data_IF_093267359352
#
_entry.id   IF_093267359352
#
_cell.length_a   1.000
_cell.length_b   1.000
_cell.length_c   1.000
_cell.angle_alpha   90.00
_cell.angle_beta   90.00
_cell.angle_gamma   90.00
#
_symmetry.space_group_name_H-M   'P 1'
#
loop_
_entity.id
_entity.type
_entity.pdbx_description
1 polymer ?
#
# COMPACT_ATOMS: atom_id res chain seq x y z
N UNK A 1 5.15 -3.09 -25.95
CA UNK A 1 6.23 -3.73 -26.90
C UNK A 1 5.34 -5.12 -26.98
N UNK A 2 5.45 -5.35 -28.34
CA UNK A 2 4.70 -6.77 -28.63
C UNK A 2 4.58 -8.31 -27.59
N UNK A 3 3.99 -8.69 -27.74
CA UNK A 3 3.96 -9.97 -26.23
C UNK A 3 4.30 -11.09 -26.66
N UNK A 4 4.80 -11.36 -27.74
CA UNK A 4 5.95 -12.27 -28.69
C UNK A 4 7.03 -11.90 -28.34
N UNK A 5 7.71 -10.97 -28.40
CA UNK A 5 9.08 -10.26 -28.09
C UNK A 5 9.13 -10.13 -26.90
N UNK A 6 8.00 -10.08 -25.50
CA UNK A 6 8.30 -9.78 -24.62
C UNK A 6 8.71 -11.48 -24.28
N UNK A 7 8.21 -12.04 -23.75
CA UNK A 7 8.15 -13.57 -23.89
C UNK A 7 9.43 -13.84 -24.56
N UNK A 8 9.91 -13.82 -25.76
CA UNK A 8 11.46 -14.23 -26.02
C UNK A 8 12.37 -13.64 -25.34
N UNK A 9 12.42 -12.30 -24.75
CA UNK A 9 13.17 -11.48 -24.06
C UNK A 9 13.56 -12.24 -22.66
N UNK A 10 12.31 -12.69 -22.21
CA UNK A 10 11.82 -13.26 -20.53
C UNK A 10 13.03 -14.47 -21.13
N UNK A 11 12.36 -15.68 -21.92
CA UNK A 11 13.27 -16.46 -22.09
C UNK A 11 15.03 -16.03 -22.24
N UNK A 12 14.84 -15.76 -23.49
CA UNK A 12 16.39 -15.08 -23.26
C UNK A 12 17.44 -14.39 -22.09
N UNK A 13 16.54 -14.11 -20.58
CA UNK A 13 17.36 -13.52 -19.49
C UNK A 13 17.25 -11.80 -19.78
N UNK A 14 17.02 -11.68 -20.55
CA UNK A 14 17.40 -10.19 -20.76
C UNK A 14 16.91 -8.98 -20.29
N UNK A 15 15.67 -9.44 -18.94
CA UNK A 15 15.26 -8.95 -17.80
C UNK A 15 15.77 -9.10 -16.79
N UNK A 16 17.10 -9.91 -16.81
CA UNK A 16 17.23 -10.62 -14.85
C UNK A 16 17.62 -9.51 -14.38
N UNK A 17 18.57 -8.88 -14.71
CA UNK A 17 19.58 -7.98 -13.95
C UNK A 17 17.76 -6.99 -13.53
N UNK A 18 16.87 -6.25 -14.61
CA UNK A 18 15.95 -5.61 -13.95
C UNK A 18 15.30 -6.64 -12.81
N UNK A 19 14.85 -7.86 -12.86
CA UNK A 19 13.84 -8.50 -11.99
C UNK A 19 14.70 -8.21 -10.72
N UNK A 20 16.21 -9.00 -10.73
CA UNK A 20 17.08 -8.47 -9.82
C UNK A 20 16.95 -7.23 -8.76
N UNK A 21 16.77 -6.10 -9.59
CA UNK A 21 16.47 -5.13 -8.80
C UNK A 21 15.11 -5.00 -8.42
N UNK A 22 14.37 -5.31 -8.85
CA UNK A 22 12.74 -5.53 -8.40
C UNK A 22 12.34 -6.16 -7.61
N UNK A 23 13.01 -7.74 -7.21
CA UNK A 23 12.66 -8.77 -6.29
C UNK A 23 14.09 -8.82 -5.20
N UNK A 24 15.02 -8.27 -5.18
CA UNK A 24 16.47 -8.26 -4.62
C UNK A 24 16.77 -9.91 -3.83
N UNK A 25 15.82 -10.77 -5.03
CA UNK A 25 16.30 -12.47 -4.70
C UNK A 25 16.59 -13.16 -6.13
N UNK A 26 18.08 -13.02 -6.41
CA UNK A 26 18.48 -14.53 -7.07
C UNK A 26 18.21 -15.92 -7.54
N UNK A 27 17.55 -16.29 -5.92
CA UNK A 27 17.02 -17.45 -5.90
C UNK A 27 15.63 -17.35 -7.18
N UNK A 28 14.94 -16.13 -7.00
CA UNK A 28 13.64 -15.98 -7.53
C UNK A 28 13.42 -16.08 -8.51
N UNK A 29 14.43 -15.45 -10.27
CA UNK A 29 14.97 -14.96 -11.05
C UNK A 29 14.06 -15.74 -11.32
N UNK A 30 13.99 -17.07 -11.60
CA UNK A 30 13.70 -17.95 -13.04
C UNK A 30 11.69 -18.30 -12.48
N UNK A 31 11.61 -18.24 -11.44
CA UNK A 31 10.29 -18.14 -10.96
C UNK A 31 9.67 -16.90 -11.26
N UNK A 32 10.33 -15.85 -11.68
CA UNK A 32 9.61 -14.61 -11.66
C UNK A 32 10.04 -14.54 -13.31
N UNK A 33 10.51 -14.58 -14.21
CA UNK A 33 10.45 -15.29 -15.82
C UNK A 33 9.47 -15.08 -15.74
N UNK A 34 8.81 -17.14 -15.20
CA UNK A 34 7.59 -17.59 -15.51
C UNK A 34 6.74 -17.58 -15.22
N UNK A 35 6.43 -16.62 -14.21
CA UNK A 35 5.58 -15.86 -13.82
C UNK A 35 5.37 -14.72 -15.11
N UNK A 36 6.01 -14.03 -15.13
CA UNK A 36 5.98 -12.88 -16.35
C UNK A 36 5.30 -13.44 -17.47
N UNK A 37 6.06 -14.12 -18.19
CA UNK A 37 5.52 -14.70 -19.37
C UNK A 37 4.34 -15.73 -18.95
N UNK A 38 3.58 -16.59 -18.52
CA UNK A 38 2.70 -16.31 -18.03
C UNK A 38 1.32 -15.93 -17.86
N UNK A 39 1.83 -14.65 -16.66
CA UNK A 39 0.92 -13.66 -17.37
C UNK A 39 1.06 -12.55 -18.43
N UNK A 40 1.52 -12.48 -19.11
CA UNK A 40 1.68 -12.13 -20.91
C UNK A 40 0.35 -13.17 -21.47
N UNK A 41 0.85 -14.61 -21.70
CA UNK A 41 0.26 -15.88 -22.32
C UNK A 41 -1.49 -15.65 -21.96
N UNK A 42 -1.80 -15.34 -20.39
CA UNK A 42 -3.03 -15.38 -20.12
C UNK A 42 -3.72 -13.88 -20.12
N UNK A 43 -2.90 -13.18 -20.85
CA UNK A 43 -3.39 -11.92 -21.28
C UNK A 43 -4.20 -12.20 -22.64
N UNK A 44 -2.57 -12.76 -23.82
CA UNK A 44 -3.04 -13.05 -24.97
C UNK A 44 -4.37 -14.08 -25.30
N UNK A 45 -4.65 -14.92 -24.02
CA UNK A 45 -5.89 -15.65 -23.88
C UNK A 45 -7.19 -14.69 -24.06
N UNK A 46 -7.06 -13.66 -23.16
CA UNK A 46 -8.07 -12.78 -22.78
C UNK A 46 -8.60 -11.76 -23.93
N UNK A 47 -7.57 -11.33 -24.58
CA UNK A 47 -7.25 -10.10 -25.12
C UNK A 47 -6.79 -9.94 -26.59
N UNK A 48 -6.12 -10.95 -26.97
CA UNK A 48 -5.24 -11.48 -28.32
C UNK A 48 -3.40 -10.90 -28.03
N UNK A 49 -2.95 -11.82 -28.74
CA UNK A 49 -1.39 -11.08 -28.64
C UNK A 49 -1.58 -9.24 -29.59
N UNK A 50 -0.42 -8.26 -29.15
CA UNK A 50 -0.32 -6.94 -29.13
C UNK A 50 0.75 -6.22 -28.53
N UNK A 51 0.93 -4.74 -28.92
CA UNK A 51 1.43 -3.84 -27.78
C UNK A 51 1.26 -4.07 -26.67
N UNK A 52 1.95 -4.14 -25.63
CA UNK A 52 1.82 -3.91 -24.14
C UNK A 52 2.77 -3.55 -23.25
N UNK A 53 2.09 -3.17 -22.48
CA UNK A 53 3.36 -2.33 -20.86
C UNK A 53 2.76 -3.33 -20.17
N UNK A 54 3.86 -2.92 -19.25
CA UNK A 54 4.13 -4.28 -18.13
C UNK A 54 4.05 -3.50 -16.71
N UNK A 55 3.59 -3.32 -15.62
CA UNK A 55 3.01 -2.72 -14.68
C UNK A 55 3.05 -3.46 -13.24
N UNK A 56 4.23 -3.03 -12.59
CA UNK A 56 3.78 -3.81 -10.97
C UNK A 56 3.71 -2.69 -9.83
N UNK A 57 3.35 -3.22 -8.54
CA UNK A 57 3.25 -2.90 -7.59
C UNK A 57 3.55 -3.32 -6.36
N UNK A 58 4.07 -3.34 -5.37
CA UNK A 58 4.40 -4.46 -4.28
C UNK A 58 3.45 -4.23 -2.87
N UNK A 59 3.41 -5.19 -2.67
CA UNK A 59 2.85 -5.48 -1.04
C UNK A 59 3.65 -4.23 -0.21
N UNK A 60 3.02 -4.06 0.77
CA UNK A 60 3.74 -3.80 2.26
C UNK A 60 3.96 -4.23 3.63
N UNK A 61 5.21 -4.01 4.48
CA UNK A 61 5.21 -4.47 5.72
C UNK A 61 4.95 -3.07 6.50
N UNK A 62 4.78 -2.92 7.85
CA UNK A 62 5.02 -1.74 9.04
C UNK A 62 6.13 -2.68 9.31
N UNK A 63 7.23 -1.80 9.59
CA UNK A 63 8.56 -2.29 10.78
C UNK A 63 8.13 -1.71 12.30
N UNK A 64 7.46 -0.34 11.58
CA UNK A 64 7.67 -0.03 13.51
C UNK A 64 6.87 1.55 13.25
N UNK A 65 5.59 1.54 14.59
CA UNK A 65 4.64 2.64 14.32
C UNK A 65 3.17 1.94 14.75
N UNK A 66 2.93 0.92 13.77
CA UNK A 66 1.53 -0.04 14.42
C UNK A 66 0.15 0.92 14.37
N UNK A 67 0.38 1.06 13.43
CA UNK A 67 -0.73 2.17 12.55
C UNK A 67 -0.77 3.69 13.67
N UNK A 68 -0.28 3.87 13.71
CA UNK A 68 -0.35 5.67 14.17
C UNK A 68 -0.67 6.32 13.05
N UNK A 69 -1.07 6.13 11.88
CA UNK A 69 -1.39 7.46 10.72
C UNK A 69 -2.57 7.90 10.86
N UNK A 70 -3.61 6.83 11.08
CA UNK A 70 -5.18 7.46 11.58
C UNK A 70 -4.64 8.45 12.95
N UNK A 71 -4.05 8.61 13.66
CA UNK A 71 -4.09 9.74 14.50
C UNK A 71 -2.89 10.98 14.43
N UNK A 72 -2.26 11.29 13.25
CA UNK A 72 -1.13 11.69 12.16
C UNK A 72 0.17 12.01 13.31
N UNK A 73 0.22 10.20 12.69
CA UNK A 73 1.65 9.57 13.58
C UNK A 73 2.69 9.34 13.06
N UNK A 74 3.93 8.57 13.28
CA UNK A 74 5.08 8.38 12.41
C UNK A 74 4.71 7.29 12.35
N UNK A 75 5.84 6.62 11.05
CA UNK A 75 5.59 5.10 10.68
C UNK A 75 6.87 4.75 10.42
N UNK A 76 7.36 3.59 10.58
CA UNK A 76 8.57 3.41 9.36
C UNK A 76 7.83 2.06 8.69
N UNK A 77 7.84 1.60 7.69
CA UNK A 77 7.33 0.76 6.80
C UNK A 77 7.96 0.63 5.47
N UNK A 78 8.09 -0.36 4.45
CA UNK A 78 8.36 -1.04 3.83
C UNK A 78 8.01 -1.58 2.90
N UNK A 79 8.16 -1.68 1.69
CA UNK A 79 7.86 -2.91 0.73
C UNK A 79 8.16 -3.90 0.76
N UNK A 80 7.63 -4.81 0.22
CA UNK A 80 7.97 -6.24 -0.20
C UNK A 80 8.14 -7.05 -1.00
N UNK A 81 9.24 -7.99 -1.58
CA UNK A 81 9.14 -8.70 -2.91
C UNK A 81 8.19 -9.35 -3.15
N UNK A 82 6.92 -9.11 -2.88
CA UNK A 82 5.48 -10.02 -3.02
C UNK A 82 4.81 -8.48 -3.51
N UNK A 83 4.29 -8.47 -5.23
CA UNK A 83 4.00 -7.52 -6.03
C UNK A 83 2.49 -8.45 -6.55
N UNK A 84 2.01 -7.23 -6.99
CA UNK A 84 0.53 -7.23 -8.00
C UNK A 84 1.32 -6.57 -9.52
N UNK A 85 1.30 -7.19 -10.07
CA UNK A 85 1.90 -6.81 -11.48
C UNK A 85 0.53 -6.98 -12.67
N UNK A 86 0.43 -6.25 -13.67
CA UNK A 86 -0.42 -5.93 -14.98
C UNK A 86 0.27 -5.92 -16.01
N UNK A 87 -0.11 -7.01 -17.04
CA UNK A 87 0.11 -7.00 -18.67
C UNK A 87 -1.05 -6.03 -19.00
N UNK A 88 -0.74 -4.63 -19.83
CA UNK A 88 -1.80 -3.72 -20.04
C UNK A 88 -1.22 -3.50 -21.37
N UNK A 89 -2.14 -3.27 -21.66
CA UNK A 89 -2.65 -2.85 -23.14
C UNK A 89 -3.12 -1.15 -23.20
N UNK A 90 -3.12 -0.67 -23.88
CA UNK A 90 -3.76 0.93 -23.99
C UNK A 90 -4.83 0.70 -25.16
N UNK A 91 -6.21 0.96 -24.85
CA UNK A 91 -7.65 1.40 -25.70
C UNK A 91 -7.97 3.05 -25.66
N UNK A 92 -8.20 3.04 -27.16
CA UNK A 92 -8.92 4.00 -27.66
C UNK A 92 -10.25 4.22 -27.61
N UNK A 93 -11.03 3.31 -26.23
CA UNK A 93 -12.47 3.25 -26.04
C UNK A 93 -12.98 3.62 -24.87
N UNK A 94 -12.84 4.39 -24.08
CA UNK A 94 -13.26 4.86 -23.12
C UNK A 94 -13.77 3.91 -21.72
N UNK A 95 -13.64 2.57 -22.02
CA UNK A 95 -13.36 1.50 -21.04
C UNK A 95 -12.60 0.77 -21.15
N UNK A 96 -12.30 0.25 -19.73
CA UNK A 96 -11.39 -0.32 -18.73
C UNK A 96 -11.72 -2.12 -18.44
N UNK A 97 -10.77 -2.61 -19.17
CA UNK A 97 -11.23 -4.31 -18.92
C UNK A 97 -9.86 -4.65 -18.18
N UNK A 98 -10.42 -5.65 -17.35
CA UNK A 98 -9.35 -5.98 -16.27
C UNK A 98 -9.78 -7.55 -16.18
N UNK A 99 -9.26 -8.70 -16.37
CA UNK A 99 -8.77 -9.93 -15.84
C UNK A 99 -8.25 -10.39 -14.86
N UNK A 100 -8.45 -10.91 -13.79
CA UNK A 100 -6.94 -11.12 -12.85
C UNK A 100 -7.37 -12.91 -12.50
N UNK A 101 -6.67 -13.79 -12.10
CA UNK A 101 -6.25 -15.07 -11.98
C UNK A 101 -7.97 -15.55 -10.86
N UNK A 102 -8.54 -16.71 -11.59
CA UNK A 102 -9.82 -17.20 -10.68
C UNK A 102 -10.90 -16.15 -10.62
N UNK A 103 -10.89 -14.71 -11.23
CA UNK A 103 -12.27 -13.74 -11.19
C UNK A 103 -12.68 -13.79 -12.47
N UNK A 104 -13.83 -13.40 -12.54
CA UNK A 104 -15.09 -12.78 -13.74
C UNK A 104 -14.31 -11.05 -14.53
N UNK A 105 -13.80 -11.15 -15.86
CA UNK A 105 -13.63 -9.59 -16.48
C UNK A 105 -14.33 -8.76 -15.65
N UNK A 106 -13.84 -7.93 -15.23
CA UNK A 106 -14.49 -6.29 -14.55
C UNK A 106 -14.67 -5.19 -15.72
N UNK A 107 -15.56 -5.10 -16.16
CA UNK A 107 -15.81 -3.87 -17.20
C UNK A 107 -16.30 -2.75 -16.32
N UNK A 108 -15.65 -1.43 -16.50
CA UNK A 108 -15.63 -0.12 -16.11
C UNK A 108 -15.88 1.11 -17.50
N UNK A 109 -17.00 1.53 -17.59
CA UNK A 109 -17.58 2.41 -18.70
C UNK A 109 -16.77 3.60 -17.87
N UNK A 110 -15.80 4.64 -18.47
CA UNK A 110 -14.85 6.04 -17.96
C UNK A 110 -16.22 7.23 -17.42
N UNK A 111 -17.40 6.91 -18.95
CA UNK A 111 -18.65 7.98 -18.56
C UNK A 111 -19.56 7.71 -17.05
N UNK A 112 -19.16 6.45 -16.39
CA UNK A 112 -20.11 5.99 -15.36
C UNK A 112 -19.05 5.30 -13.88
N UNK A 113 -18.47 6.66 -13.67
CA UNK A 113 -17.77 6.38 -12.39
C UNK A 113 -18.18 6.80 -11.08
N UNK A 114 -19.29 7.37 -10.89
CA UNK A 114 -19.78 7.64 -9.88
C UNK A 114 -20.02 6.77 -8.64
N UNK A 115 -19.86 7.21 -7.69
CA UNK A 115 -20.08 6.21 -6.53
C UNK A 115 -21.62 5.18 -6.03
N UNK A 116 -21.21 4.22 -6.24
CA UNK A 116 -22.45 3.19 -6.08
C UNK A 116 -22.46 2.65 -4.97
N UNK A 117 -23.56 2.71 -3.86
CA UNK A 117 -23.52 2.16 -3.14
C UNK A 117 -23.62 0.32 -3.14
N UNK A 118 -24.35 -0.40 -3.85
CA UNK A 118 -24.11 -1.80 -4.19
C UNK A 118 -22.70 -2.26 -4.84
N UNK A 119 -21.77 -1.00 -4.98
CA UNK A 119 -20.62 -1.40 -5.70
C UNK A 119 -19.59 -1.89 -4.21
N UNK A 120 -19.94 -1.17 -2.91
CA UNK A 120 -19.03 -1.14 -2.26
C UNK A 120 -18.21 -2.45 -1.87
N UNK A 121 -17.48 -2.79 -1.15
CA UNK A 121 -16.68 -3.83 -1.07
C UNK A 121 -15.90 -4.77 -2.27
N UNK A 122 -16.24 -3.82 -3.43
CA UNK A 122 -15.75 -4.73 -4.82
C UNK A 122 -14.98 -4.26 -5.35
N UNK A 123 -13.66 -5.01 -6.10
CA UNK A 123 -12.72 -5.21 -6.81
C UNK A 123 -13.03 -3.18 -7.79
N UNK A 124 -14.33 -3.35 -8.42
CA UNK A 124 -14.92 -2.44 -8.98
C UNK A 124 -15.09 -1.03 -8.60
N UNK A 125 -15.06 -0.90 -7.55
CA UNK A 125 -15.64 0.26 -6.41
C UNK A 125 -14.15 1.00 -6.36
N UNK A 126 -13.26 -0.05 -6.01
CA UNK A 126 -11.79 0.66 -5.84
C UNK A 126 -10.99 1.31 -7.59
N UNK A 127 -10.97 0.53 -8.51
CA UNK A 127 -10.93 0.97 -9.69
C UNK A 127 -12.07 2.46 -9.91
N UNK A 128 -12.91 2.39 -10.04
CA UNK A 128 -13.61 3.80 -9.98
C UNK A 128 -13.20 4.72 -9.61
N UNK A 129 -12.51 4.76 -8.02
CA UNK A 129 -12.09 5.49 -6.81
C UNK A 129 -10.97 6.19 -7.28
N UNK A 130 -10.12 5.10 -7.68
CA UNK A 130 -8.71 5.91 -8.24
C UNK A 130 -8.99 6.64 -9.48
N UNK A 131 -9.63 6.47 -10.48
CA UNK A 131 -10.25 6.67 -12.18
C UNK A 131 -10.79 8.57 -11.56
N UNK A 132 -11.58 8.69 -10.73
CA UNK A 132 -12.32 9.87 -10.04
C UNK A 132 -11.41 10.52 -9.51
N UNK A 133 -10.11 10.17 -8.54
CA UNK A 133 -9.51 10.82 -7.78
C UNK A 133 -7.81 11.46 -8.52
N UNK A 134 -7.61 10.87 -10.06
CA UNK A 134 -7.03 11.40 -11.07
C UNK A 134 -7.80 12.53 -11.93
N UNK A 135 -9.19 12.33 -12.11
CA UNK A 135 -10.17 13.13 -12.68
C UNK A 135 -10.15 14.16 -12.02
N UNK A 136 -10.53 14.46 -10.92
CA UNK A 136 -10.92 15.57 -9.66
C UNK A 136 -9.14 16.10 -9.70
N UNK A 137 -8.12 15.79 -9.76
CA UNK A 137 -6.59 16.25 -10.10
C UNK A 137 -6.21 16.90 -11.26
N UNK A 138 -7.28 17.03 -12.18
CA UNK A 138 -6.97 16.74 -13.53
C UNK A 138 -6.36 16.17 -14.60
N UNK A 139 -5.91 14.65 -13.72
CA UNK A 139 -4.77 14.08 -14.28
C UNK A 139 -5.85 13.16 -15.89
N UNK A 140 -5.25 13.15 -16.89
CA UNK A 140 -5.55 12.41 -18.07
C UNK A 140 -6.15 10.75 -17.77
N UNK A 141 -6.94 10.19 -18.53
CA UNK A 141 -7.26 8.69 -17.98
C UNK A 141 -8.10 8.04 -19.36
N UNK A 142 -8.01 7.16 -19.50
CA UNK A 142 -8.35 6.50 -21.11
C UNK A 142 -8.63 4.81 -20.45
N UNK A 143 -9.19 4.30 -21.53
CA UNK A 143 -9.40 2.85 -21.42
C UNK A 143 -8.25 2.08 -21.35
N UNK A 144 -8.21 1.21 -20.63
CA UNK A 144 -7.13 -0.16 -20.82
C UNK A 144 -7.53 -1.74 -21.05
N UNK A 145 -6.74 -2.36 -21.81
CA UNK A 145 -7.31 -3.88 -21.16
C UNK A 145 -5.60 -4.46 -20.22
N UNK A 146 -6.58 -4.99 -19.72
CA UNK A 146 -5.22 -5.49 -18.17
C UNK A 146 -5.48 -7.12 -18.26
N UNK A 147 -4.79 -7.96 -17.65
CA UNK A 147 -4.39 -9.29 -17.19
C UNK A 147 -3.48 -8.68 -15.75
N UNK A 148 -3.90 -9.38 -14.96
CA UNK A 148 -3.50 -8.83 -13.36
C UNK A 148 -3.18 -10.19 -12.61
N UNK A 149 -2.42 -10.29 -12.11
CA UNK A 149 -1.87 -11.61 -11.29
C UNK A 149 -0.93 -10.66 -9.65
N UNK A 150 -1.42 -11.51 -9.00
CA UNK A 150 -0.61 -10.97 -7.23
C UNK A 150 -0.11 -11.97 -6.41
N UNK A 151 1.60 -12.08 -6.33
CA UNK A 151 1.84 -12.62 -5.39
C UNK A 151 1.68 -11.76 -3.59
N UNK A 152 1.27 -11.08 -3.86
CA UNK A 152 0.52 -10.23 -2.43
C UNK A 152 -0.60 -11.11 -1.50
N UNK A 153 0.03 -11.79 -1.12
CA UNK A 153 -0.96 -12.54 -0.10
C UNK A 153 -2.28 -11.86 0.37
N UNK A 154 -3.53 -12.29 0.01
CA UNK A 154 -4.85 -11.72 0.54
C UNK A 154 -5.20 -12.59 1.82
N UNK A 155 -5.18 -11.43 3.21
CA UNK A 155 -5.30 -11.18 4.16
C UNK A 155 -4.48 -11.89 5.37
N UNK A 156 -3.10 -11.92 4.67
CA UNK A 156 -1.55 -11.51 5.39
C UNK A 156 -1.27 -10.51 5.79
N UNK A 157 -1.79 -9.53 5.88
CA UNK A 157 -1.54 -8.30 6.61
C UNK A 157 -0.69 -7.43 5.62
N UNK A 158 -0.29 -7.91 4.41
CA UNK A 158 0.61 -7.21 3.26
C UNK A 158 -0.48 -6.12 2.53
N UNK A 159 -1.13 -6.18 2.76
CA UNK A 159 -1.80 -4.99 1.92
C UNK A 159 -2.21 -5.28 0.79
N UNK A 160 -2.87 -5.93 0.28
CA UNK A 160 -3.34 -6.84 -1.10
C UNK A 160 -4.17 -5.55 -1.86
N UNK A 161 -5.03 -4.56 -0.89
CA UNK A 161 -6.18 -3.75 -1.76
C UNK A 161 -5.25 -2.24 -1.66
N UNK A 162 -3.64 -2.00 -1.10
CA UNK A 162 -3.19 -0.91 -1.62
C UNK A 162 -1.95 -1.09 -2.47
N UNK A 163 -1.80 -2.44 -3.07
CA UNK A 163 -0.77 -2.93 -4.03
C UNK A 163 -1.91 -3.02 -5.26
N UNK A 164 -2.91 -3.06 -5.29
CA UNK A 164 -3.56 -3.31 -6.78
C UNK A 164 -3.95 -1.44 -6.50
N UNK A 165 -4.66 -1.16 -5.53
CA UNK A 165 -4.64 0.30 -5.95
C UNK A 165 -3.84 1.44 -6.69
N UNK A 166 -2.62 0.89 -6.30
CA UNK A 166 -1.13 1.72 -6.82
C UNK A 166 -0.82 1.07 -7.94
N UNK A 167 -1.24 -0.27 -7.95
CA UNK A 167 -0.84 -0.98 -9.31
C UNK A 167 -1.99 -0.12 -10.58
N UNK A 168 -3.35 0.04 -10.06
CA UNK A 168 -4.04 0.75 -11.09
C UNK A 168 -3.77 2.49 -11.40
N UNK A 169 -3.43 3.25 -10.24
CA UNK A 169 -2.63 4.49 -9.94
C UNK A 169 -1.62 4.57 -11.14
N UNK A 170 -0.44 3.69 -11.28
CA UNK A 170 0.94 3.47 -11.82
C UNK A 170 0.56 3.04 -13.35
N UNK A 171 -0.64 2.54 -13.64
CA UNK A 171 -1.01 2.01 -15.12
C UNK A 171 -1.75 3.46 -15.88
N UNK A 172 -2.59 4.10 -15.38
CA UNK A 172 -2.93 5.58 -15.20
C UNK A 172 -2.01 6.59 -15.72
N UNK A 173 -1.16 6.65 -14.54
CA UNK A 173 0.08 7.43 -14.96
C UNK A 173 0.77 7.21 -15.78
N UNK A 174 1.98 6.24 -16.21
CA UNK A 174 2.33 5.59 -17.35
C UNK A 174 1.55 5.74 -18.53
N UNK A 175 0.41 5.02 -19.10
CA UNK A 175 -0.22 5.20 -20.22
C UNK A 175 -0.64 6.39 -20.41
N UNK A 176 -1.43 7.44 -19.60
CA UNK A 176 -2.12 8.70 -20.02
C UNK A 176 -1.74 10.02 -19.70
N UNK A 177 -0.19 9.76 -18.73
CA UNK A 177 0.44 10.84 -17.67
C UNK A 177 1.99 10.53 -17.96
N UNK A 178 2.34 9.97 -19.05
CA UNK A 178 3.80 10.01 -19.21
C UNK A 178 4.66 9.30 -17.89
N UNK A 179 3.85 8.68 -16.89
CA UNK A 179 4.55 8.69 -15.52
C UNK A 179 4.95 9.99 -15.04
N UNK A 180 4.49 11.17 -14.47
CA UNK A 180 4.72 12.11 -14.02
C UNK A 180 3.89 11.89 -12.85
N UNK A 181 3.01 11.62 -12.69
CA UNK A 181 2.37 11.58 -11.47
C UNK A 181 3.17 10.63 -10.20
N UNK A 182 3.33 11.66 -8.90
CA UNK A 182 4.23 11.19 -8.14
C UNK A 182 3.76 10.21 -7.17
N UNK A 183 4.64 9.07 -6.68
CA UNK A 183 4.16 8.01 -5.66
C UNK A 183 2.82 8.87 -4.93
N UNK A 184 3.64 9.83 -4.15
CA UNK A 184 2.80 10.09 -2.94
C UNK A 184 1.53 10.53 -3.72
N UNK A 185 1.11 11.39 -4.51
CA UNK A 185 -0.42 11.90 -5.47
C UNK A 185 -1.03 10.05 -5.73
N UNK A 186 -0.18 9.07 -6.20
CA UNK A 186 -0.95 7.63 -6.67
C UNK A 186 -1.23 7.56 -4.73
N UNK A 187 -0.91 7.24 -4.16
CA UNK A 187 -1.16 6.55 -2.64
C UNK A 187 -2.97 7.55 -1.98
N UNK A 188 -2.60 8.91 -2.39
CA UNK A 188 -3.71 9.60 -1.78
C UNK A 188 -4.49 8.96 -2.53
N UNK A 189 -4.65 9.10 -3.92
CA UNK A 189 -5.95 8.65 -5.09
C UNK A 189 -6.20 7.41 -4.11
N UNK A 190 -5.54 5.92 -4.09
CA UNK A 190 -5.80 4.77 -3.20
C UNK A 190 -6.24 4.85 -2.33
N UNK A 191 -5.99 5.73 -1.24
CA UNK A 191 -6.78 6.01 -0.43
C UNK A 191 -8.36 6.72 0.05
N UNK A 192 -8.17 7.50 -1.02
CA UNK A 192 -9.88 8.14 -1.40
C UNK A 192 -10.48 7.26 -1.89
N UNK A 193 -9.88 6.03 -3.48
CA UNK A 193 -10.76 5.03 -3.19
C UNK A 193 -10.90 4.05 -2.54
N UNK A 194 -10.14 3.85 -1.76
CA UNK A 194 -10.82 2.86 -0.73
C UNK A 194 -11.96 4.11 0.71
N UNK A 195 -11.44 4.46 0.74
CA UNK A 195 -12.14 5.36 1.62
C UNK A 195 -14.29 5.92 1.31
N UNK A 196 -14.25 6.65 0.11
CA UNK A 196 -14.86 6.70 -0.56
C UNK A 196 -16.10 6.02 -1.18
N UNK A 197 -15.18 4.96 -2.41
CA UNK A 197 -15.82 4.36 -3.10
C UNK A 197 -16.06 2.60 -2.54
N UNK A 198 -14.97 2.54 -1.98
CA UNK A 198 -15.02 0.78 -1.35
C UNK A 198 -15.45 0.95 -0.34
N UNK A 199 -15.90 2.23 0.60
CA UNK A 199 -16.22 2.16 2.17
C UNK A 199 -16.02 1.82 3.27
N UNK A 200 -14.41 1.29 3.29
CA UNK A 200 -13.32 1.11 4.26
C UNK A 200 -12.63 2.27 4.91
N UNK A 201 -13.15 2.68 5.65
CA UNK A 201 -12.26 3.70 6.07
C UNK A 201 -10.54 3.13 6.64
N UNK A 202 -9.66 3.90 5.94
CA UNK A 202 -8.46 3.24 6.48
C UNK A 202 -7.58 4.67 6.57
N UNK A 203 -6.43 4.49 7.18
CA UNK A 203 -5.39 5.35 6.90
C UNK A 203 -4.52 5.75 5.05
N UNK A 204 -3.60 6.21 5.55
CA UNK A 204 -2.79 6.71 4.33
C UNK A 204 -1.23 5.32 4.40
N UNK A 205 -0.61 5.15 5.65
CA UNK A 205 0.39 4.93 5.12
C UNK A 205 0.54 3.28 4.18
N UNK A 206 -0.54 2.45 4.28
CA UNK A 206 -0.33 1.47 3.07
C UNK A 206 -0.39 1.75 1.82
N UNK A 207 -0.74 2.79 1.56
CA UNK A 207 -0.89 3.47 -0.15
C UNK A 207 0.23 4.12 -0.41
N UNK A 208 0.64 4.71 0.59
CA UNK A 208 2.42 5.43 0.43
C UNK A 208 4.06 4.27 0.68
N UNK A 209 3.64 3.13 1.66
CA UNK A 209 4.55 2.16 1.48
C UNK A 209 4.72 1.58 0.39
N UNK A 210 3.22 1.03 -0.68
CA UNK A 210 3.33 0.64 -1.69
C UNK A 210 3.98 1.09 -3.23
N UNK A 211 3.28 2.13 -2.98
CA UNK A 211 3.84 3.27 -4.03
C UNK A 211 4.83 3.85 -3.76
N UNK A 212 5.84 4.54 -2.54
CA UNK A 212 6.94 4.50 -2.66
C UNK A 212 7.71 3.56 -2.93
N UNK A 213 7.87 2.53 -2.56
CA UNK A 213 8.59 1.44 -2.69
C UNK A 213 10.25 1.76 -1.46
N UNK A 214 10.80 0.44 -1.32
CA UNK A 214 11.90 0.32 -0.36
C UNK A 214 11.59 0.81 1.27
N UNK A 215 12.52 1.00 2.14
CA UNK A 215 11.95 1.19 3.75
C UNK A 215 11.90 2.79 3.38
N UNK A 216 11.05 3.47 4.13
CA UNK A 216 10.41 4.63 4.26
C UNK A 216 9.86 5.21 5.38
N UNK A 217 10.77 6.26 5.94
CA UNK A 217 10.00 6.92 7.29
C UNK A 217 9.14 7.98 7.01
N UNK A 218 7.48 7.98 7.47
CA UNK A 218 6.65 8.75 6.97
C UNK A 218 5.66 9.35 8.01
N UNK A 219 5.98 10.55 8.19
CA UNK A 219 5.42 11.80 9.15
C UNK A 219 3.94 12.15 8.56
N UNK A 220 2.91 12.30 9.21
CA UNK A 220 1.61 12.03 9.09
C UNK A 220 1.33 13.53 10.27
N UNK A 221 2.23 14.34 10.49
CA UNK A 221 1.79 15.48 11.24
C UNK A 221 0.93 16.26 10.10
N UNK A 222 0.73 16.21 9.14
CA UNK A 222 -0.25 17.03 8.10
C UNK A 222 -0.49 15.98 6.96
N UNK A 223 -1.82 15.00 7.24
CA UNK A 223 -1.77 14.13 6.47
C UNK A 223 -2.40 14.81 4.87
N UNK A 224 -2.31 15.79 4.63
CA UNK A 224 -2.77 16.37 3.23
C UNK A 224 -1.29 16.42 2.33
N UNK A 225 -0.50 16.58 3.03
CA UNK A 225 0.97 16.66 2.59
C UNK A 225 2.29 15.58 3.66
N UNK A 226 1.93 15.04 3.51
CA UNK A 226 3.10 13.81 4.73
C UNK A 226 4.17 14.42 4.72
N UNK A 227 5.43 14.10 5.42
CA UNK A 227 6.62 14.30 4.90
C UNK A 227 6.88 12.68 4.91
N UNK A 228 7.92 12.58 3.96
CA UNK A 228 8.00 11.14 3.52
C UNK A 228 10.02 11.06 3.42
N UNK A 229 10.07 10.17 3.71
CA UNK A 229 12.00 10.10 3.58
C UNK A 229 12.23 8.51 3.10
N UNK A 230 12.90 8.36 2.06
CA UNK A 230 13.52 6.77 2.12
C UNK A 230 14.52 6.71 3.04
N UNK A 231 14.62 5.90 2.91
CA UNK A 231 15.90 5.36 4.54
C UNK A 231 16.65 4.18 2.89
N UNK A 232 17.88 4.16 3.38
CA UNK A 232 19.10 3.70 2.23
C UNK A 232 19.29 2.54 3.38
N UNK A 233 18.47 1.55 3.64
CA UNK A 233 19.03 0.32 4.37
C UNK A 233 19.00 -0.99 3.61
N UNK A 234 20.10 -1.87 3.60
CA UNK A 234 20.41 -3.07 3.11
C UNK A 234 20.11 -4.07 4.26
N UNK A 235 19.10 -4.83 4.91
CA UNK A 235 19.11 -5.59 5.53
C UNK A 235 20.39 -7.38 5.35
N UNK A 236 20.34 -6.97 4.25
CA UNK A 236 21.50 -8.53 3.96
C UNK A 236 22.69 -8.04 3.98
N UNK A 237 22.93 -6.72 3.98
CA UNK A 237 24.62 -6.53 4.64
C UNK A 237 24.68 -6.42 5.55
N UNK A 238 23.72 -6.74 7.01
CA UNK A 238 23.23 -6.78 8.17
C UNK A 238 23.37 -8.57 8.75
N UNK A 239 22.90 -9.09 7.99
CA UNK A 239 22.99 -10.41 8.30
C UNK A 239 21.65 -10.73 8.52
N UNK A 240 20.52 -9.44 8.20
CA UNK A 240 19.34 -10.41 8.79
C UNK A 240 17.99 -9.83 7.19
N UNK A 241 16.95 -10.80 7.83
CA UNK A 241 16.05 -11.06 7.04
C UNK A 241 14.70 -10.88 7.32
N UNK A 242 13.16 -10.41 6.62
CA UNK A 242 12.53 -10.29 6.77
C UNK A 242 11.71 -11.50 6.71
N UNK A 243 10.67 -12.32 7.46
CA UNK A 243 10.25 -13.34 7.62
C UNK A 243 8.61 -12.69 7.86
N UNK A 244 7.42 -13.40 6.93
CA UNK A 244 6.35 -13.16 7.43
C UNK A 244 5.10 -14.63 7.31
N UNK A 245 4.85 -14.71 8.33
CA UNK A 245 4.08 -15.76 8.35
C UNK A 245 2.88 -15.81 8.45
N UNK A 246 2.19 -16.13 7.45
CA UNK A 246 0.41 -16.17 7.37
C UNK A 246 0.33 -17.56 8.28
N UNK A 247 -0.44 -16.75 9.15
CA UNK A 247 -1.07 -17.60 10.46
C UNK A 247 -2.91 -18.19 9.67
N UNK A 248 -2.74 -17.78 8.53
CA UNK A 248 -4.27 -18.21 7.62
C UNK A 248 -5.03 -18.35 8.83
N UNK A 249 -5.59 -17.61 9.25
CA UNK A 249 -6.10 -16.14 9.81
C UNK A 249 -7.03 -15.17 8.74
N UNK A 250 -8.59 -15.25 8.73
CA UNK A 250 -9.03 -14.23 8.07
C UNK A 250 -9.49 -12.69 9.30
N UNK A 251 -9.09 -11.74 8.66
CA UNK A 251 -9.44 -10.52 9.42
C UNK A 251 -11.51 -9.77 8.96
N UNK A 252 -11.82 -10.80 7.97
CA UNK A 252 -13.08 -10.33 7.55
C UNK A 252 -13.86 -9.59 9.06
N UNK A 253 -13.57 -10.23 9.69
CA UNK A 253 -15.30 -10.80 11.40
C UNK A 253 -14.29 -9.41 11.92
N UNK A 254 -13.68 -8.93 12.05
CA UNK A 254 -12.53 -7.99 12.89
C UNK A 254 -12.59 -6.24 12.48
N UNK A 255 -13.58 -6.11 11.55
CA UNK A 255 -14.02 -4.49 10.90
C UNK A 255 -14.45 -3.77 11.96
N UNK A 256 -15.43 -4.31 12.85
CA UNK A 256 -15.40 -3.55 14.16
C UNK A 256 -14.49 -3.19 14.97
N UNK A 257 -13.69 -4.15 15.32
CA UNK A 257 -12.61 -3.94 16.40
C UNK A 257 -11.64 -2.71 15.94
N UNK A 258 -11.46 -2.66 14.69
CA UNK A 258 -10.51 -1.85 14.00
C UNK A 258 -11.20 -0.68 13.85
N UNK A 259 -12.43 -0.39 13.96
CA UNK A 259 -12.72 0.97 13.27
C UNK A 259 -12.57 1.39 15.10
N UNK A 260 -13.13 0.60 15.96
CA UNK A 260 -13.16 0.91 17.85
C UNK A 260 -11.66 1.55 17.63
N UNK A 261 -10.64 1.41 17.39
CA UNK A 261 -9.48 1.77 17.09
C UNK A 261 -9.27 3.12 17.23
N UNK A 262 -9.28 3.87 16.04
CA UNK A 262 -9.35 5.09 15.94
C UNK A 262 -10.12 5.86 17.04
N UNK A 263 -11.41 5.40 16.47
CA UNK A 263 -12.65 6.09 17.83
C UNK A 263 -12.00 6.20 19.25
N UNK A 264 -11.98 5.34 19.70
CA UNK A 264 -11.51 5.53 21.26
C UNK A 264 -10.08 6.33 21.55
N UNK A 265 -9.18 6.23 20.35
CA UNK A 265 -7.91 7.09 20.68
C UNK A 265 -8.34 8.77 20.42
N UNK A 266 -9.71 8.85 19.81
CA UNK A 266 -9.95 10.12 19.35
C UNK A 266 -10.77 10.74 20.84
N UNK A 267 -11.29 9.81 21.29
CA UNK A 267 -12.39 10.09 22.86
C UNK A 267 -10.91 10.53 23.68
N UNK A 268 -9.96 9.74 23.97
CA UNK A 268 -9.06 10.73 24.91
C UNK A 268 -8.20 11.61 24.08
N UNK A 269 -8.02 12.18 22.84
CA UNK A 269 -7.28 13.49 22.35
C UNK A 269 -8.78 14.70 22.48
N UNK A 270 -9.76 14.13 22.42
CA UNK A 270 -11.11 15.18 23.07
C UNK A 270 -11.44 15.89 24.12
N UNK A 271 -10.72 14.55 24.88
CA UNK A 271 -10.55 15.26 26.57
C UNK A 271 -9.59 16.35 26.82
N UNK A 272 -8.89 16.21 25.69
CA UNK A 272 -7.71 17.19 26.18
C UNK A 272 -8.17 18.30 25.16
N UNK A 273 -8.95 18.38 24.30
CA UNK A 273 -9.61 19.29 23.19
C UNK A 273 -8.76 19.23 22.12
N UNK A 274 -8.26 18.26 21.68
CA UNK A 274 -7.22 17.88 20.52
C UNK A 274 -8.47 16.93 19.47
N UNK A 275 -8.23 16.73 17.83
CA UNK A 275 -9.27 16.10 17.25
C UNK A 275 -8.09 14.72 17.57
N UNK A 276 -6.94 14.74 17.40
CA UNK A 276 -5.92 13.40 17.36
C UNK A 276 -4.93 13.80 18.28
N UNK A 277 -4.32 12.23 18.71
CA UNK A 277 -3.53 12.31 19.96
C UNK A 277 -1.60 12.51 19.21
N UNK A 278 -1.66 12.91 18.25
CA UNK A 278 0.21 13.83 17.78
C UNK A 278 0.40 15.20 18.97
N UNK A 279 -0.33 15.86 19.48
CA UNK A 279 0.17 17.01 20.38
C UNK A 279 0.09 16.17 21.72
N UNK A 280 -0.16 15.26 22.17
CA UNK A 280 -0.46 14.79 23.74
C UNK A 280 0.72 14.22 24.02
N UNK A 281 0.85 14.67 25.21
CA UNK A 281 2.09 13.96 25.92
C UNK A 281 2.04 13.12 26.73
N UNK A 282 3.11 12.23 26.76
CA UNK A 282 2.86 11.05 28.15
C UNK A 282 2.46 11.20 29.16
N UNK A 283 3.04 12.48 29.44
CA UNK A 283 2.59 13.22 31.17
C UNK A 283 1.57 13.40 31.00
N UNK A 284 0.93 14.56 30.12
CA UNK A 284 -0.40 14.30 29.94
C UNK A 284 -1.99 13.65 30.50
N UNK A 285 -1.04 12.20 29.19
CA UNK A 285 -2.20 10.63 29.73
C UNK A 285 -1.75 10.17 31.35
N UNK A 286 -0.61 10.58 31.90
CA UNK A 286 -0.25 9.93 33.08
C UNK A 286 -0.96 10.78 34.19
N UNK A 287 -1.06 12.19 34.48
CA UNK A 287 -1.37 13.14 35.61
C UNK A 287 -2.71 13.02 35.36
N UNK A 288 -3.57 12.59 34.34
CA UNK A 288 -5.19 12.94 34.08
C UNK A 288 -5.62 11.13 33.96
N UNK A 289 -4.17 10.17 34.49
CA UNK A 289 -4.91 8.93 33.87
C UNK A 289 -6.42 8.28 34.76
N UNK A 290 -6.15 8.78 36.08
CA UNK A 290 -7.62 8.44 37.13
C UNK A 290 -8.71 8.92 36.36
N UNK A 291 -9.08 9.81 35.93
CA UNK A 291 -10.10 10.85 35.75
C UNK A 291 -10.49 10.17 34.28
N UNK A 292 -9.54 9.77 33.01
CA UNK A 292 -9.34 9.55 32.01
C UNK A 292 -9.84 7.49 31.97
N UNK A 293 -9.23 6.97 32.60
CA UNK A 293 -9.91 5.34 33.32
C UNK A 293 -11.71 5.79 33.36
N UNK A 294 -11.79 6.55 34.40
CA UNK A 294 -13.42 6.50 34.96
C UNK A 294 -14.27 7.08 34.01
N UNK A 295 -13.85 7.73 32.64
CA UNK A 295 -14.53 8.38 32.09
C UNK A 295 -14.97 7.31 30.62
N UNK A 296 -13.62 6.98 30.65
CA UNK A 296 -13.60 6.09 29.11
C UNK A 296 -12.91 4.60 29.03
N UNK A 297 -12.73 4.42 30.27
CA UNK A 297 -12.39 2.69 30.69
C UNK A 297 -10.50 2.69 30.11
N UNK A 298 -10.11 1.45 30.36
CA UNK A 298 -8.81 1.35 30.42
C UNK A 298 -7.97 1.09 29.33
N UNK A 299 -8.88 0.53 28.26
CA UNK A 299 -8.95 0.08 26.87
C UNK A 299 -8.48 1.33 26.27
N UNK A 300 -9.23 2.60 25.99
CA UNK A 300 -8.67 3.92 25.47
C UNK A 300 -7.56 4.60 26.04
N UNK A 301 -7.41 4.24 27.48
CA UNK A 301 -6.10 4.73 27.56
C UNK A 301 -4.38 3.94 27.04
N UNK A 302 -5.00 2.90 27.53
CA UNK A 302 -3.77 1.81 26.86
C UNK A 302 -3.53 2.42 25.32
N UNK A 303 -4.57 2.55 24.34
CA UNK A 303 -4.81 2.69 23.17
C UNK A 303 -4.13 4.34 22.97
N UNK A 304 -4.39 4.94 23.72
CA UNK A 304 -3.55 6.28 23.69
C UNK A 304 -2.08 6.62 24.31
N UNK A 305 -1.89 5.77 25.15
CA UNK A 305 -0.43 5.25 25.64
C UNK A 305 0.23 4.87 24.34
N UNK A 306 -0.45 3.36 23.84
CA UNK A 306 0.39 2.78 23.19
C UNK A 306 0.88 3.79 21.85
N UNK A 307 0.17 4.62 21.23
CA UNK A 307 0.47 5.56 20.41
C UNK A 307 1.54 6.61 20.52
N UNK A 308 1.52 7.04 21.63
CA UNK A 308 2.95 7.90 22.27
C UNK A 308 4.07 7.40 21.93
N UNK A 309 3.74 6.12 22.63
CA UNK A 309 5.24 5.19 22.63
C UNK A 309 5.62 4.87 21.12
N UNK A 310 4.59 4.30 20.41
CA UNK A 310 5.13 3.91 19.29
C UNK A 310 5.43 5.28 18.48
N UNK A 311 5.25 6.44 17.85
CA UNK A 311 5.32 7.51 17.58
C UNK A 311 6.90 7.69 18.07
N UNK A 312 7.29 7.56 19.65
CA UNK A 312 8.59 7.85 19.81
C UNK A 312 9.62 6.37 19.31
N UNK A 313 8.82 5.07 19.32
CA UNK A 313 9.73 3.92 18.83
C UNK A 313 10.19 4.53 17.41
N UNK A 314 9.20 4.66 16.49
CA UNK A 314 9.31 5.42 14.83
C UNK A 314 10.74 6.34 15.19
N UNK A 315 10.76 7.57 16.07
CA UNK A 315 11.76 8.67 15.44
C UNK A 315 13.24 7.74 16.04
N UNK A 316 13.21 6.84 17.32
CA UNK A 316 14.50 6.39 17.46
C UNK A 316 15.06 5.51 16.50
N UNK A 317 13.91 4.86 16.48
CA UNK A 317 14.65 3.43 15.21
C UNK A 317 15.08 4.23 13.95
N UNK A 318 14.23 5.33 13.05
CA UNK A 318 15.06 5.81 12.04
C UNK A 318 16.14 6.30 12.65
N UNK A 319 16.82 7.14 13.72
CA UNK A 319 17.70 7.72 14.12
C UNK A 319 18.92 6.63 13.94
N UNK A 320 18.62 5.35 14.83
CA UNK A 320 19.53 4.67 14.45
C UNK A 320 19.90 3.35 13.21
N UNK A 321 18.84 3.75 12.31
CA UNK A 321 19.40 3.52 10.64
C UNK A 321 20.28 4.08 10.16
N UNK A 322 20.18 5.61 10.68
CA UNK A 322 21.47 6.75 10.15
C UNK A 322 22.95 6.40 10.76
N UNK A 323 22.73 5.82 12.09
CA UNK A 323 24.41 5.87 12.53
C UNK A 323 24.93 4.56 12.45
N UNK A 324 25.95 4.67 12.46
CA UNK A 324 26.68 3.32 12.08
C UNK A 324 26.64 2.17 13.17
N UNK A 325 25.97 2.28 14.75
CA UNK A 325 25.97 1.94 15.11
C UNK A 325 24.34 1.16 15.56
N UNK A 326 23.43 1.16 14.85
CA UNK A 326 22.38 -0.17 14.13
C UNK A 326 22.78 -1.16 13.92
N UNK A 327 23.78 -1.85 13.80
CA UNK A 327 24.54 -2.71 13.56
C UNK A 327 24.86 -3.58 14.84
N UNK A 328 25.40 -2.52 15.96
CA UNK A 328 26.01 -2.97 17.15
C UNK A 328 25.20 -3.16 18.33
N UNK A 329 24.12 -2.54 18.23
CA UNK A 329 23.40 -1.93 19.13
C UNK A 329 22.08 -3.38 19.01
N UNK A 330 22.70 -4.82 19.53
CA UNK A 330 21.84 -5.93 19.46
C UNK A 330 20.73 -5.39 19.92
N UNK A 331 19.77 -5.91 18.96
CA UNK A 331 18.02 -5.04 19.26
C UNK A 331 17.67 -6.32 20.05
N UNK A 332 18.06 -5.39 21.80
CA UNK A 332 17.01 -5.70 22.88
C UNK A 332 15.15 -5.34 22.69
N UNK A 333 14.80 -6.71 22.29
CA UNK A 333 13.40 -6.48 22.60
C UNK A 333 13.35 -6.52 23.94
N UNK A 334 12.97 -5.90 24.40
CA UNK A 334 12.62 -5.76 25.94
C UNK A 334 11.02 -5.78 25.89
#
# INVERSE_FOLDING_TARGET
MQTDILIQSFLDGVYDERLFDVYADKTKIYYQRERYINAIKKFEQCYKPGDVEIFSAPGRTEICGNHTDHQNGEVLAASVNLDTIGIVKKTYDNVIRLVSDNYDEIIIRLDDISVKEKEKETTKALIKGVVSGFLERKYAVGGFQAYITSDVLIGAGLSSSAAFETLIGTILSGLYNCGTVSATEIAIIGQYAENVYFGKPCGLMDQMASSIGNLVHIDFANPEYPYVEKIDFDMEKYGYRLCITDTKGSHADLTDEYAAIPKEMKLVAKYFGKEVLRDISINDVLDNITDLRKKFGDRCVLRALHFIYENKRVQKEVCLLYTSDAADDKARVD
#
